data_IF_209698690487
#
_entry.id   IF_209698690487
#
_cell.length_a   1.000
_cell.length_b   1.000
_cell.length_c   1.000
_cell.angle_alpha   90.00
_cell.angle_beta   90.00
_cell.angle_gamma   90.00
#
_symmetry.space_group_name_H-M   'P 1'
#
loop_
_entity.id
_entity.type
_entity.pdbx_description
1 polymer ?
#
# COMPACT_ATOMS: atom_id res chain seq x y z
N UNK A 1 29.10 -38.08 -21.38
CA UNK A 1 28.89 -36.94 -20.40
C UNK A 1 27.69 -38.13 -19.83
N UNK A 2 27.72 -38.39 -18.39
CA UNK A 2 26.28 -39.37 -17.82
C UNK A 2 25.57 -38.54 -17.64
N UNK A 3 24.26 -38.95 -18.02
CA UNK A 3 22.96 -37.95 -17.73
C UNK A 3 22.89 -38.11 -16.52
N UNK A 4 23.43 -38.76 -15.57
CA UNK A 4 23.07 -38.75 -13.91
C UNK A 4 23.93 -37.11 -13.54
N UNK A 5 24.54 -36.85 -14.19
CA UNK A 5 25.67 -35.29 -13.75
C UNK A 5 24.58 -34.19 -14.60
N UNK A 6 23.96 -34.14 -15.24
CA UNK A 6 23.14 -33.42 -15.97
C UNK A 6 21.73 -33.61 -15.49
N UNK A 7 21.14 -34.16 -14.84
CA UNK A 7 20.22 -33.64 -13.34
C UNK A 7 20.49 -33.25 -12.45
N UNK A 8 21.44 -33.16 -11.72
CA UNK A 8 22.10 -32.78 -10.60
C UNK A 8 22.74 -31.45 -10.94
N UNK A 9 23.61 -31.30 -11.96
CA UNK A 9 23.56 -29.92 -12.67
C UNK A 9 22.17 -28.59 -12.36
N UNK A 10 20.98 -29.27 -13.33
CA UNK A 10 19.79 -28.38 -13.65
C UNK A 10 19.22 -28.62 -12.09
N UNK A 11 19.16 -29.79 -11.32
CA UNK A 11 18.64 -29.34 -9.79
C UNK A 11 19.38 -27.95 -9.23
N UNK A 12 20.24 -28.06 -9.31
CA UNK A 12 21.20 -27.15 -8.38
C UNK A 12 21.08 -25.76 -8.75
N UNK A 13 21.00 -25.71 -10.98
CA UNK A 13 20.89 -24.41 -10.91
C UNK A 13 19.66 -24.03 -10.22
N UNK A 14 18.82 -25.10 -10.70
CA UNK A 14 17.18 -24.49 -10.81
C UNK A 14 17.15 -24.27 -9.15
N UNK A 15 17.48 -24.51 -7.94
CA UNK A 15 17.57 -24.38 -6.71
C UNK A 15 17.94 -22.84 -6.20
N UNK A 16 19.24 -22.13 -7.37
CA UNK A 16 19.56 -21.37 -6.87
C UNK A 16 18.87 -20.28 -7.49
N UNK A 17 18.05 -20.57 -8.53
CA UNK A 17 17.57 -19.26 -9.16
C UNK A 17 16.04 -19.26 -7.66
N UNK A 18 15.13 -20.44 -7.11
CA UNK A 18 14.35 -20.26 -6.56
C UNK A 18 14.99 -19.64 -5.63
N UNK A 19 15.80 -19.88 -4.58
CA UNK A 19 16.60 -19.42 -3.44
C UNK A 19 16.72 -18.02 -3.77
N UNK A 20 17.26 -17.66 -4.87
CA UNK A 20 17.75 -15.97 -5.39
C UNK A 20 16.23 -15.45 -5.14
N UNK A 21 15.03 -15.83 -5.90
CA UNK A 21 13.37 -14.86 -6.26
C UNK A 21 13.23 -15.27 -4.90
N UNK A 22 13.22 -16.18 -4.19
CA UNK A 22 12.98 -15.89 -2.30
C UNK A 22 13.41 -14.86 -1.57
N UNK A 23 14.94 -14.53 -1.56
CA UNK A 23 15.96 -13.74 -0.95
C UNK A 23 15.37 -12.49 -1.78
N UNK A 24 15.15 -12.10 -2.95
CA UNK A 24 14.22 -10.90 -3.58
C UNK A 24 13.04 -10.55 -2.98
N UNK A 25 11.72 -11.65 -3.02
CA UNK A 25 10.87 -11.25 -2.24
C UNK A 25 10.79 -10.83 -0.52
N UNK A 26 11.84 -11.49 0.09
CA UNK A 26 12.25 -11.25 1.38
C UNK A 26 12.53 -9.55 1.59
N UNK A 27 13.42 -9.49 0.73
CA UNK A 27 14.71 -8.02 0.70
C UNK A 27 12.75 -6.81 0.39
N UNK A 28 11.97 -7.55 -0.75
CA UNK A 28 11.37 -6.48 -0.39
C UNK A 28 10.20 -6.33 0.23
N UNK A 29 9.66 -7.00 0.73
CA UNK A 29 8.40 -7.58 2.13
C UNK A 29 9.26 -6.14 3.24
N UNK A 30 10.83 -6.57 3.56
CA UNK A 30 11.73 -5.87 5.02
C UNK A 30 11.60 -4.47 4.18
N UNK A 31 11.89 -3.94 2.98
CA UNK A 31 11.94 -2.57 2.28
C UNK A 31 10.75 -1.76 2.55
N UNK A 32 9.90 -2.62 1.93
CA UNK A 32 7.91 -1.86 2.29
C UNK A 32 7.62 -1.94 3.72
N UNK A 33 7.95 -2.46 4.73
CA UNK A 33 7.74 -2.61 6.09
C UNK A 33 8.22 -1.00 6.99
N UNK A 34 9.74 -1.17 5.75
CA UNK A 34 10.60 -0.04 7.06
C UNK A 34 10.31 1.49 6.09
N UNK A 35 9.62 1.19 4.79
CA UNK A 35 9.26 2.53 4.70
C UNK A 35 7.80 2.82 5.07
N UNK A 36 6.83 1.82 5.21
CA UNK A 36 5.91 2.42 5.90
C UNK A 36 6.15 2.68 7.70
N UNK A 37 6.98 1.87 8.21
CA UNK A 37 7.34 2.66 9.20
C UNK A 37 7.77 4.13 9.47
N UNK A 38 8.09 4.44 8.23
CA UNK A 38 8.97 5.94 8.18
C UNK A 38 7.79 6.59 7.64
N UNK A 39 6.85 6.25 6.83
CA UNK A 39 6.07 7.19 6.38
C UNK A 39 4.60 7.15 7.58
N UNK A 40 5.12 7.79 8.79
CA UNK A 40 3.94 8.44 9.74
C UNK A 40 4.77 10.03 9.07
N UNK A 41 2.84 10.44 8.56
CA UNK A 41 3.79 12.10 7.83
C UNK A 41 3.10 12.59 9.16
N UNK A 42 4.12 13.79 9.48
CA UNK A 42 4.17 14.48 10.55
C UNK A 42 2.86 15.20 10.59
N UNK A 43 1.66 15.12 11.60
CA UNK A 43 0.77 15.44 12.24
C UNK A 43 1.49 16.39 12.79
N UNK A 44 0.89 17.46 12.29
CA UNK A 44 0.90 19.00 12.88
C UNK A 44 0.63 18.67 14.25
N UNK A 45 1.15 18.58 15.63
CA UNK A 45 0.97 18.50 16.56
C UNK A 45 0.00 19.67 17.34
N UNK A 46 -1.27 20.02 16.95
CA UNK A 46 -1.80 20.74 17.36
C UNK A 46 -2.79 20.03 18.02
N UNK A 47 -2.68 20.55 19.42
CA UNK A 47 -3.28 19.67 20.33
C UNK A 47 -4.99 19.40 20.07
N UNK A 48 -5.52 18.62 20.56
CA UNK A 48 -6.51 17.75 20.20
C UNK A 48 -8.10 18.11 20.82
N UNK A 49 -7.38 19.35 21.66
CA UNK A 49 -8.61 19.95 22.23
C UNK A 49 -9.77 21.03 21.04
N UNK A 50 -10.71 20.65 21.28
CA UNK A 50 -11.58 21.47 19.94
C UNK A 50 -11.11 21.03 18.06
N UNK A 51 -10.75 20.54 17.79
CA UNK A 51 -10.15 20.33 16.19
C UNK A 51 -10.79 19.65 15.56
N UNK A 52 -11.67 19.32 14.77
CA UNK A 52 -12.37 18.61 13.71
C UNK A 52 -11.35 18.25 12.53
N UNK A 53 -11.41 16.23 13.17
CA UNK A 53 -10.18 15.90 12.66
C UNK A 53 -10.55 15.26 11.23
N UNK A 54 -10.15 15.40 10.38
CA UNK A 54 -10.43 14.67 8.40
C UNK A 54 -9.45 13.63 8.47
N UNK A 55 -9.33 12.67 8.39
CA UNK A 55 -8.30 11.69 7.87
C UNK A 55 -8.51 11.00 6.83
N UNK A 56 -7.33 11.22 6.16
CA UNK A 56 -7.63 10.72 4.50
C UNK A 56 -6.62 9.60 4.12
N UNK A 57 -7.46 8.91 3.78
CA UNK A 57 -6.71 7.56 3.30
C UNK A 57 -6.69 7.34 1.91
N UNK A 58 -5.88 6.39 1.41
CA UNK A 58 -5.90 6.22 0.17
C UNK A 58 -4.63 5.78 -0.19
N UNK A 59 -4.46 5.69 -1.91
CA UNK A 59 -3.05 5.77 -2.70
C UNK A 59 -1.79 6.53 -3.08
N UNK A 60 -1.30 6.27 -4.08
CA UNK A 60 -0.13 7.26 -3.91
C UNK A 60 -1.18 8.26 -4.93
N UNK A 61 -2.33 8.63 -5.07
CA UNK A 61 -2.83 9.97 -5.42
C UNK A 61 -3.20 10.74 -4.12
N UNK A 62 -3.31 10.34 -2.86
CA UNK A 62 -3.52 10.68 -1.74
C UNK A 62 -2.00 11.10 -1.27
N UNK A 63 -0.91 10.71 -1.73
CA UNK A 63 0.56 11.52 -0.85
C UNK A 63 1.51 12.08 -2.46
N UNK A 64 0.50 11.85 -3.57
CA UNK A 64 1.55 12.47 -4.52
C UNK A 64 1.00 14.41 -4.08
N UNK A 65 2.48 14.90 -4.50
CA UNK A 65 2.64 16.21 -4.87
C UNK A 65 3.56 16.55 -3.92
N UNK A 66 4.19 16.25 -3.29
CA UNK A 66 5.22 16.78 -2.28
C UNK A 66 4.59 17.30 -0.81
N UNK A 67 5.52 17.66 -0.22
CA UNK A 67 5.00 18.07 0.94
C UNK A 67 4.38 19.85 0.56
N UNK A 68 3.21 19.89 1.24
CA UNK A 68 2.23 21.20 1.07
C UNK A 68 1.60 21.03 -0.06
N UNK A 69 1.54 20.38 -0.82
CA UNK A 69 0.94 20.22 -2.49
C UNK A 69 0.14 19.07 -2.18
N UNK A 70 0.15 17.78 -1.22
CA UNK A 70 -0.43 16.75 -1.32
C UNK A 70 -2.29 17.36 -1.27
N UNK A 71 -3.23 16.83 -2.02
CA UNK A 71 -4.70 16.81 -1.77
C UNK A 71 -5.23 17.56 -0.29
N UNK A 72 -4.86 16.53 0.25
CA UNK A 72 -5.08 16.24 2.08
C UNK A 72 -4.47 17.88 2.46
N UNK A 73 -3.02 18.36 2.51
CA UNK A 73 -2.34 18.98 2.74
C UNK A 73 -2.95 20.30 2.13
N UNK A 74 -3.88 20.47 0.48
CA UNK A 74 -4.83 21.92 0.18
C UNK A 74 -5.89 21.68 0.94
N UNK A 75 -6.55 20.70 1.20
CA UNK A 75 -7.63 20.19 2.21
C UNK A 75 -7.80 21.45 3.14
N UNK A 76 -6.69 21.24 3.78
CA UNK A 76 -6.31 21.58 5.11
C UNK A 76 -5.80 22.91 4.84
N UNK A 77 -5.37 23.43 4.32
CA UNK A 77 -5.61 25.10 3.81
C UNK A 77 -6.79 25.48 3.37
N UNK A 78 -7.88 25.40 2.31
CA UNK A 78 -8.99 25.79 2.00
C UNK A 78 -10.13 25.74 3.45
N UNK A 79 -10.17 24.55 4.44
CA UNK A 79 -10.90 24.41 5.01
C UNK A 79 -10.33 25.12 6.04
N UNK A 80 -9.15 26.00 6.67
CA UNK A 80 -8.97 26.63 7.18
C UNK A 80 -8.90 28.37 6.93
N UNK A 81 -9.04 28.63 5.51
CA UNK A 81 -9.52 29.43 4.93
C UNK A 81 -11.04 29.82 5.18
N UNK A 82 -12.04 28.68 4.53
CA UNK A 82 -13.50 29.25 4.50
C UNK A 82 -14.08 28.69 5.87
N UNK A 83 -13.76 27.40 6.62
CA UNK A 83 -13.90 27.00 8.11
C UNK A 83 -13.48 27.48 9.23
N UNK A 84 -12.77 28.35 9.43
CA UNK A 84 -11.76 28.90 10.88
C UNK A 84 -12.79 28.00 12.08
N UNK A 85 -13.87 28.61 12.07
CA UNK A 85 -14.97 28.19 13.14
C UNK A 85 -14.81 26.55 13.69
N UNK A 86 -14.30 25.71 12.78
CA UNK A 86 -14.07 24.19 12.87
C UNK A 86 -12.79 24.02 13.61
N UNK A 87 -11.70 24.85 13.63
CA UNK A 87 -10.29 24.66 14.04
C UNK A 87 -9.92 23.35 12.99
N UNK A 88 -10.23 23.20 11.84
CA UNK A 88 -10.12 21.49 11.10
C UNK A 88 -8.67 21.13 10.72
N UNK A 89 -8.52 20.05 11.34
CA UNK A 89 -7.21 19.03 11.35
C UNK A 89 -7.30 18.01 10.21
N UNK A 90 -6.33 17.95 9.29
CA UNK A 90 -6.19 16.97 8.04
C UNK A 90 -4.90 16.26 8.90
N UNK A 91 -5.40 14.89 8.34
CA UNK A 91 -4.56 14.10 8.61
C UNK A 91 -4.13 12.99 7.37
N UNK A 92 -2.76 13.01 7.00
CA UNK A 92 -3.07 12.02 5.22
C UNK A 92 -2.36 10.80 6.11
N UNK A 93 -3.09 9.89 5.70
CA UNK A 93 -3.10 8.72 5.81
C UNK A 93 -3.40 7.79 4.34
N UNK A 94 -2.74 8.09 3.03
CA UNK A 94 -2.21 7.64 1.89
C UNK A 94 -1.31 6.59 2.39
N UNK A 95 -1.23 5.81 1.49
CA UNK A 95 -0.40 4.71 1.33
C UNK A 95 -0.01 4.58 -0.07
N UNK A 96 1.69 4.65 -0.54
CA UNK A 96 1.76 4.35 -2.58
C UNK A 96 1.62 2.51 -2.40
N UNK A 97 0.36 2.44 -3.50
CA UNK A 97 0.16 1.42 -4.16
C UNK A 97 -0.64 0.60 -3.51
N UNK A 98 -1.59 1.44 -2.23
CA UNK A 98 -2.82 0.65 -1.68
C UNK A 98 -3.77 0.26 -2.48
N UNK A 99 -3.98 -0.86 -1.91
CA UNK A 99 -5.28 -1.15 -2.43
C UNK A 99 -6.57 -1.10 -1.70
N UNK A 100 -8.19 -1.40 -2.05
CA UNK A 100 -9.19 -1.43 -0.82
C UNK A 100 -8.58 -2.86 0.36
N UNK A 101 -8.53 -3.31 -0.12
CA UNK A 101 -7.90 -4.87 0.83
C UNK A 101 -6.89 -4.17 1.71
N UNK A 102 -5.84 -3.26 1.32
CA UNK A 102 -5.12 -2.37 2.54
C UNK A 102 -5.73 -1.72 3.11
N UNK A 103 -6.65 -0.92 2.57
CA UNK A 103 -6.99 0.27 3.23
C UNK A 103 -7.66 -0.07 4.71
N UNK A 104 -8.90 -1.04 3.79
CA UNK A 104 -9.40 -1.92 4.73
C UNK A 104 -8.86 -2.88 5.90
N UNK A 105 -7.70 -2.81 5.54
CA UNK A 105 -6.82 -4.00 7.21
C UNK A 105 -6.62 -3.13 8.27
N UNK A 106 -5.89 -1.92 7.60
CA UNK A 106 -5.55 -0.55 8.91
C UNK A 106 -6.60 -0.06 9.38
N UNK A 107 -7.77 -0.14 8.64
CA UNK A 107 -8.93 1.28 8.99
C UNK A 107 -9.08 1.49 10.10
N UNK A 108 -9.38 -0.11 10.87
CA UNK A 108 -9.68 -0.14 12.46
C UNK A 108 -8.68 0.96 13.29
N UNK A 109 -7.23 0.30 13.02
CA UNK A 109 -6.20 0.80 13.58
C UNK A 109 -5.91 2.67 13.15
N UNK A 110 -6.16 2.66 12.50
CA UNK A 110 -5.83 4.27 12.17
C UNK A 110 -7.03 5.18 12.73
N UNK A 111 -8.42 4.20 13.00
CA UNK A 111 -9.74 5.81 13.89
C UNK A 111 -8.98 4.92 15.26
N UNK A 112 -8.67 3.76 15.60
CA UNK A 112 -8.54 3.88 16.95
C UNK A 112 -7.13 4.70 17.52
N UNK A 113 -6.15 4.62 16.51
CA UNK A 113 -4.88 5.82 16.90
C UNK A 113 -5.25 7.46 16.60
N UNK A 114 -6.43 7.69 15.98
CA UNK A 114 -6.31 9.37 15.44
C UNK A 114 -7.49 9.68 15.91
N UNK A 115 -8.61 9.06 15.90
CA UNK A 115 -9.74 9.31 16.57
C UNK A 115 -10.44 10.61 15.71
N UNK A 116 -10.97 10.15 14.27
CA UNK A 116 -10.93 11.28 13.49
C UNK A 116 -12.85 11.35 13.82
N UNK A 117 -13.05 12.84 13.14
CA UNK A 117 -14.49 13.15 12.94
C UNK A 117 -15.03 12.26 11.87
N UNK A 118 -14.16 12.35 10.64
CA UNK A 118 -14.63 12.17 9.49
C UNK A 118 -13.18 11.48 8.45
N UNK A 119 -13.91 10.24 8.04
CA UNK A 119 -13.28 9.79 7.06
C UNK A 119 -13.66 9.89 5.59
N UNK A 120 -12.28 10.08 4.84
CA UNK A 120 -11.93 10.40 3.19
C UNK A 120 -11.13 9.65 2.47
N UNK A 121 -11.96 9.05 1.72
CA UNK A 121 -10.96 7.64 1.32
C UNK A 121 -11.55 7.80 -0.59
N UNK A 122 -9.79 7.72 -0.86
CA UNK A 122 -9.56 7.96 -2.53
C UNK A 122 -9.05 6.57 -2.82
N UNK A 123 -9.70 5.49 -3.24
CA UNK A 123 -9.21 4.13 -3.72
C UNK A 123 -9.90 3.82 -5.04
N UNK A 124 -9.39 2.47 -5.71
CA UNK A 124 -9.92 1.97 -6.75
C UNK A 124 -8.67 1.19 -7.95
N UNK A 125 -7.97 2.44 -8.35
CA UNK A 125 -7.16 2.21 -9.19
C UNK A 125 -5.90 0.83 -8.99
N UNK A 126 -5.63 0.88 -8.17
CA UNK A 126 -4.57 -0.36 -7.62
C UNK A 126 -5.70 -1.99 -7.53
N UNK A 127 -6.98 -1.41 -7.19
CA UNK A 127 -7.66 -2.59 -6.70
C UNK A 127 -7.64 -3.41 -8.16
N UNK A 128 -7.93 -2.77 -9.82
CA UNK A 128 -8.25 -3.51 -10.78
C UNK A 128 -6.50 -4.02 -10.89
N UNK A 129 -5.66 -3.57 -10.94
CA UNK A 129 -4.00 -4.26 -10.57
C UNK A 129 -3.55 -5.50 -9.79
N UNK A 130 -4.17 -5.24 -8.38
CA UNK A 130 -3.72 -6.27 -7.41
C UNK A 130 -4.37 -6.66 -6.75
N UNK A 131 -6.58 -6.22 -6.19
CA UNK A 131 -7.16 -7.07 -5.67
C UNK A 131 -7.69 -8.05 -6.40
N UNK A 132 -7.52 -9.22 -5.58
CA UNK A 132 -8.31 -10.46 -5.68
C UNK A 132 -9.87 -10.09 -6.25
N UNK A 133 -10.41 -10.64 -7.13
CA UNK A 133 -12.11 -10.66 -7.28
C UNK A 133 -13.07 -10.97 -6.02
N UNK A 134 -13.44 -10.03 -5.68
CA UNK A 134 -14.50 -10.50 -4.56
C UNK A 134 -15.15 -12.01 -4.79
N UNK A 135 -14.72 -12.01 -3.18
CA UNK A 135 -15.79 -13.41 -3.07
C UNK A 135 -15.29 -14.95 -3.99
N UNK A 136 -14.38 -15.77 -3.79
CA UNK A 136 -14.23 -17.02 -3.92
C UNK A 136 -13.53 -17.55 -2.46
N UNK A 137 -14.17 -18.06 -2.00
CA UNK A 137 -13.34 -18.70 -0.63
C UNK A 137 -12.59 -20.47 -1.32
N UNK A 138 -13.03 -20.75 -2.70
CA UNK A 138 -12.07 -22.03 -2.86
C UNK A 138 -10.97 -22.26 -2.78
N UNK A 139 -10.12 -23.59 -2.37
CA UNK A 139 -8.92 -23.57 -2.54
C UNK A 139 -8.28 -23.05 -3.48
N UNK A 140 -8.22 -22.86 -4.66
CA UNK A 140 -8.04 -22.27 -5.83
C UNK A 140 -8.05 -20.97 -5.77
N UNK A 141 -8.91 -20.34 -5.45
CA UNK A 141 -8.51 -18.77 -5.17
C UNK A 141 -7.77 -18.23 -3.54
N UNK A 142 -7.67 -19.45 -2.84
CA UNK A 142 -6.02 -18.82 -1.54
C UNK A 142 -5.24 -18.92 -2.40
N UNK A 143 -4.97 -20.25 -3.15
CA UNK A 143 -3.72 -20.31 -3.54
C UNK A 143 -3.06 -18.85 -5.06
N UNK A 144 -4.53 -19.00 -5.51
CA UNK A 144 -3.98 -17.35 -6.37
C UNK A 144 -3.96 -16.46 -5.59
N UNK A 145 -5.06 -16.23 -4.70
CA UNK A 145 -4.55 -15.29 -3.78
C UNK A 145 -3.17 -15.27 -3.33
N UNK A 146 -2.94 -16.39 -3.07
CA UNK A 146 -1.43 -16.32 -2.35
C UNK A 146 -0.46 -15.71 -3.26
N UNK A 147 -0.32 -16.31 -4.44
CA UNK A 147 0.58 -15.97 -5.41
C UNK A 147 0.27 -14.51 -5.97
N UNK A 148 -0.74 -14.20 -5.62
CA UNK A 148 -0.99 -12.43 -6.24
C UNK A 148 -0.39 -11.66 -5.10
N UNK A 149 -0.08 -12.09 -3.74
CA UNK A 149 0.17 -11.44 -2.32
C UNK A 149 1.49 -11.34 -2.68
N UNK A 150 2.44 -12.02 -4.13
CA UNK A 150 3.85 -12.47 -4.01
C UNK A 150 4.39 -10.62 -4.48
N UNK A 151 5.52 -10.16 -3.94
CA UNK A 151 5.73 -9.12 -4.36
C UNK A 151 6.20 -9.26 -5.92
N UNK A 152 6.67 -10.20 -6.10
CA UNK A 152 7.55 -10.82 -7.55
C UNK A 152 6.26 -10.84 -8.57
N UNK A 153 5.24 -11.43 -7.96
CA UNK A 153 3.68 -11.25 -9.18
C UNK A 153 3.34 -9.59 -8.94
N UNK A 154 3.35 -8.89 -8.14
CA UNK A 154 3.42 -7.36 -8.21
C UNK A 154 4.05 -6.61 -9.42
N UNK A 155 5.36 -6.91 -9.20
CA UNK A 155 6.58 -6.40 -10.05
C UNK A 155 6.36 -7.21 -11.57
N UNK A 156 5.81 -7.80 -12.05
CA UNK A 156 5.62 -8.77 -13.19
C UNK A 156 4.64 -8.13 -13.90
N UNK A 157 3.12 -7.85 -12.77
CA UNK A 157 1.87 -7.21 -13.30
C UNK A 157 2.57 -5.93 -13.67
N UNK A 158 3.24 -4.91 -13.13
CA UNK A 158 3.72 -3.91 -13.13
C UNK A 158 4.10 -3.53 -14.67
N UNK A 159 5.21 -4.44 -14.47
CA UNK A 159 6.57 -4.50 -16.11
C UNK A 159 5.51 -4.78 -17.00
N UNK A 160 4.53 -5.62 -16.98
CA UNK A 160 3.88 -6.41 -17.84
C UNK A 160 2.81 -4.90 -18.36
N UNK A 161 2.63 -4.22 -17.18
CA UNK A 161 1.42 -3.51 -18.02
C UNK A 161 2.16 -2.16 -18.44
N UNK A 162 3.30 -1.34 -17.72
CA UNK A 162 4.09 -0.69 -18.65
C UNK A 162 4.93 -1.01 -19.91
N UNK A 163 4.68 -2.52 -20.13
CA UNK A 163 5.64 -2.57 -21.22
C UNK A 163 4.71 -2.85 -22.66
N UNK A 164 3.45 -3.13 -21.92
CA UNK A 164 2.64 -3.95 -23.43
C UNK A 164 1.50 -3.17 -23.16
N UNK A 165 0.99 -2.06 -22.19
CA UNK A 165 -0.38 -0.72 -22.94
C UNK A 165 0.62 -0.10 -22.71
#
# INVERSE_FOLDING_TARGET
>A
MSKKNLGKKILFASGGILFTLLLIELIMRLSGAFILMRESPAVDSLSKDNAYTIMCLGDSMTVSGGKGYTFPALLQEVLRERLPALNPRVINKGVSGADSLFILAHLRENIEEYDPDMVVVMMGFNDQLFAPSAYDNSFKSRIFTFFKSMRLYKLYRFLKFHLFE
#
